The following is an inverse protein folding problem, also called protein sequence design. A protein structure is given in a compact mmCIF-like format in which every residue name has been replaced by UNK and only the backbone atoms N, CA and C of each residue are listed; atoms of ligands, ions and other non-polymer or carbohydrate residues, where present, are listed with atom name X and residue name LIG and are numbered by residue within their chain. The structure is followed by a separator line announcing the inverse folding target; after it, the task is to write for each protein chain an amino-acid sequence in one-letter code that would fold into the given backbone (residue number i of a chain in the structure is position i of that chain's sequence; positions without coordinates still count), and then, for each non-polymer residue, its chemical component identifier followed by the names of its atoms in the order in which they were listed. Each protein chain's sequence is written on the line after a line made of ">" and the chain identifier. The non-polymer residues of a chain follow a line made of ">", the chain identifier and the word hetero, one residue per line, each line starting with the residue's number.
data_IF_687240699044
#
_entry.id   IF_687240699044
#
_cell.length_a   1.000
_cell.length_b   1.000
_cell.length_c   1.000
_cell.angle_alpha   90.00
_cell.angle_beta   90.00
_cell.angle_gamma   90.00
#
_symmetry.space_group_name_H-M   'P 1'
#
loop_
_entity.id
_entity.type
_entity.pdbx_description
1 polymer ?
#
# COMPACT_ATOMS: atom_id res chain seq x y z
N UNK A 1 -5.06 -11.47 -13.21
CA UNK A 1 -3.99 -11.00 -13.73
C UNK A 1 -2.79 -12.16 -14.67
N UNK A 2 -2.59 -13.20 -14.03
CA UNK A 2 -1.26 -13.75 -14.61
C UNK A 2 -2.04 -14.81 -16.01
N UNK A 3 -3.59 -14.78 -16.51
CA UNK A 3 -3.91 -15.35 -17.14
C UNK A 3 -4.76 -14.79 -18.53
N UNK A 4 -4.25 -13.30 -18.27
CA UNK A 4 -4.32 -12.89 -18.84
C UNK A 4 -3.14 -12.37 -20.16
N UNK A 5 -3.88 -12.54 -21.66
CA UNK A 5 -2.59 -12.11 -22.62
C UNK A 5 -2.07 -11.00 -22.89
N UNK A 6 -0.55 -10.95 -22.71
CA UNK A 6 -0.13 -9.46 -23.59
C UNK A 6 -0.06 -8.84 -21.91
N UNK A 7 -0.04 -9.07 -20.75
CA UNK A 7 0.18 -8.75 -19.90
C UNK A 7 2.07 -8.87 -19.33
N UNK A 8 2.72 -7.31 -19.49
CA UNK A 8 4.22 -7.29 -19.26
C UNK A 8 4.09 -6.23 -17.65
N UNK A 9 3.23 -6.03 -17.32
CA UNK A 9 3.66 -4.97 -16.22
C UNK A 9 2.47 -5.41 -15.11
N UNK A 10 2.60 -5.24 -13.89
CA UNK A 10 1.60 -5.04 -12.71
C UNK A 10 2.37 -4.16 -11.56
N UNK A 11 1.37 -3.51 -11.17
CA UNK A 11 1.23 -2.43 -10.18
C UNK A 11 0.26 -2.97 -8.86
N UNK A 12 0.89 -3.17 -7.61
CA UNK A 12 0.66 -3.92 -6.66
C UNK A 12 0.27 -3.04 -5.78
N UNK A 13 -0.95 -2.54 -5.43
CA UNK A 13 -1.11 -1.73 -3.97
C UNK A 13 -2.05 -2.17 -3.42
N UNK A 14 -2.14 -3.12 -2.13
CA UNK A 14 -2.82 -3.78 -1.32
C UNK A 14 -2.37 -3.98 -0.43
N UNK A 15 -3.01 -4.04 1.01
CA UNK A 15 -2.47 -4.67 2.59
C UNK A 15 -3.64 -3.13 3.20
N UNK A 16 -4.21 -2.28 2.86
CA UNK A 16 -4.48 -1.27 3.71
C UNK A 16 -6.07 -2.17 4.34
N UNK A 17 -6.76 -2.77 3.70
CA UNK A 17 -7.99 -4.16 4.02
C UNK A 17 -7.34 -4.75 5.63
N UNK A 18 -6.20 -5.17 5.56
CA UNK A 18 -5.68 -6.41 5.92
C UNK A 18 -5.65 -5.78 7.76
N UNK A 19 -4.53 -4.49 7.66
CA UNK A 19 -4.31 -3.40 8.48
C UNK A 19 -5.52 -3.00 9.54
N UNK A 20 -6.67 -2.58 8.30
CA UNK A 20 -7.62 -1.84 8.78
C UNK A 20 -8.50 -2.94 9.86
N UNK A 21 -9.12 -4.14 8.99
CA UNK A 21 -9.90 -5.36 9.54
C UNK A 21 -9.01 -6.04 10.58
N UNK A 22 -7.90 -6.26 11.25
CA UNK A 22 -6.71 -6.31 12.59
C UNK A 22 -7.47 -5.02 13.73
N UNK A 23 -6.89 -3.93 12.97
CA UNK A 23 -7.08 -2.63 14.15
C UNK A 23 -8.43 -2.32 14.50
N UNK A 24 -9.71 -2.90 13.93
CA UNK A 24 -11.26 -3.20 14.18
C UNK A 24 -11.71 -3.97 15.61
N UNK A 25 -10.71 -5.24 15.42
CA UNK A 25 -10.51 -5.97 16.84
C UNK A 25 -10.28 -5.55 17.86
N UNK A 26 -9.91 -4.21 18.68
CA UNK A 26 -9.25 -3.18 19.40
C UNK A 26 -8.36 -4.08 20.15
N UNK A 27 -8.47 -5.36 19.98
CA UNK A 27 -7.97 -6.59 21.43
C UNK A 27 -6.41 -6.78 20.74
N UNK A 28 -5.98 -6.81 19.35
CA UNK A 28 -5.02 -7.24 18.50
C UNK A 28 -3.70 -7.18 19.66
N UNK A 29 -3.07 -8.10 19.55
CA UNK A 29 -1.57 -8.51 20.71
C UNK A 29 -0.48 -8.15 19.61
N UNK A 30 0.32 -7.44 20.07
CA UNK A 30 1.75 -7.34 19.41
C UNK A 30 2.35 -7.96 18.65
N UNK A 31 2.29 -9.69 18.61
CA UNK A 31 2.26 -10.48 18.42
C UNK A 31 1.59 -11.20 17.02
N UNK A 32 0.25 -10.42 17.28
CA UNK A 32 -0.89 -10.43 15.82
C UNK A 32 -0.43 -9.56 15.09
N UNK A 33 0.02 -8.18 15.30
CA UNK A 33 0.85 -7.32 14.37
C UNK A 33 1.62 -7.43 13.33
N UNK A 34 2.62 -7.88 14.38
CA UNK A 34 3.69 -8.65 13.55
C UNK A 34 3.68 -9.86 12.91
N UNK A 35 2.52 -10.64 12.91
CA UNK A 35 2.31 -12.19 12.54
C UNK A 35 1.35 -11.23 10.90
N UNK A 36 0.76 -10.01 10.92
CA UNK A 36 0.55 -9.28 9.88
C UNK A 36 1.31 -9.01 8.79
N UNK A 37 2.18 -8.53 9.42
CA UNK A 37 3.09 -7.75 8.51
C UNK A 37 4.15 -8.69 7.89
N UNK A 38 4.35 -9.82 8.55
CA UNK A 38 4.94 -11.29 8.00
C UNK A 38 4.28 -11.42 6.93
N UNK A 39 2.81 -11.80 7.12
CA UNK A 39 1.37 -12.25 5.92
C UNK A 39 1.66 -11.51 4.93
N UNK A 40 1.59 -10.28 5.53
CA UNK A 40 1.31 -8.94 3.92
C UNK A 40 2.67 -9.28 3.24
N UNK A 41 3.42 -9.25 3.68
CA UNK A 41 5.08 -9.32 3.05
C UNK A 41 5.03 -10.18 2.15
N UNK A 42 5.07 -11.31 2.97
CA UNK A 42 5.08 -12.76 2.54
C UNK A 42 3.93 -13.17 1.24
N UNK A 43 3.49 -12.77 1.32
CA UNK A 43 2.25 -12.52 -0.11
C UNK A 43 2.46 -11.77 -1.06
N UNK A 44 3.40 -10.30 -0.92
CA UNK A 44 3.92 -10.02 -1.96
C UNK A 44 4.83 -10.77 -2.48
N UNK A 45 5.87 -11.24 -1.97
CA UNK A 45 6.83 -12.05 -2.27
C UNK A 45 6.17 -13.12 -3.25
N UNK A 46 5.62 -13.84 -2.75
CA UNK A 46 4.78 -14.59 -3.73
C UNK A 46 4.12 -14.04 -4.75
N UNK A 47 3.76 -13.62 -5.06
CA UNK A 47 2.64 -12.81 -6.10
C UNK A 47 3.90 -12.08 -7.44
N UNK A 48 5.08 -11.37 -6.12
CA UNK A 48 5.89 -10.98 -7.41
C UNK A 48 7.07 -12.24 -8.30
N UNK A 49 7.14 -13.09 -7.28
CA UNK A 49 7.76 -14.85 -7.52
C UNK A 49 6.71 -15.22 -9.16
N UNK A 50 5.67 -15.58 -8.46
CA UNK A 50 4.52 -16.17 -9.45
C UNK A 50 4.66 -14.90 -11.04
N UNK A 51 4.71 -13.59 -10.46
CA UNK A 51 4.60 -12.87 -12.12
C UNK A 51 5.80 -12.50 -12.56
N UNK A 52 6.85 -12.62 -12.31
CA UNK A 52 8.56 -12.92 -12.48
C UNK A 52 8.24 -14.61 -13.55
N UNK A 53 7.95 -15.39 -12.90
CA UNK A 53 7.75 -16.52 -13.93
C UNK A 53 7.20 -16.55 -14.71
N UNK A 54 6.25 -15.42 -15.54
CA UNK A 54 5.23 -15.44 -16.47
C UNK A 54 5.56 -14.10 -17.30
N UNK A 55 7.09 -13.40 -16.91
CA UNK A 55 7.83 -12.37 -17.35
C UNK A 55 7.38 -11.14 -17.20
N UNK A 56 6.07 -10.83 -16.23
CA UNK A 56 5.81 -9.60 -16.29
C UNK A 56 6.47 -8.91 -14.75
N UNK A 57 6.67 -7.82 -14.63
CA UNK A 57 7.48 -6.97 -13.77
C UNK A 57 6.32 -6.39 -13.02
N UNK A 58 6.70 -6.59 -11.67
CA UNK A 58 5.84 -6.12 -10.85
C UNK A 58 6.18 -4.71 -10.00
N UNK A 59 5.95 -3.56 -10.22
CA UNK A 59 6.24 -1.94 -9.44
C UNK A 59 5.36 -1.87 -7.80
N UNK A 60 5.59 -2.15 -6.57
CA UNK A 60 5.04 -1.97 -5.73
C UNK A 60 4.64 -0.33 -5.39
N UNK A 61 3.81 -0.37 -5.32
CA UNK A 61 3.33 0.79 -4.47
C UNK A 61 3.18 1.19 -2.92
N UNK A 62 2.99 1.72 -2.09
CA UNK A 62 3.18 1.96 -0.55
C UNK A 62 1.70 2.49 -0.59
N UNK A 63 1.41 1.77 1.00
CA UNK A 63 -0.18 1.76 1.32
C UNK A 63 -0.49 3.25 2.11
N UNK A 64 -1.60 3.56 1.06
CA UNK A 64 -1.67 4.68 1.73
C UNK A 64 -2.01 5.24 3.13
N UNK A 65 -1.94 6.33 3.64
CA UNK A 65 -2.38 6.94 5.18
C UNK A 65 -3.50 6.58 5.00
N UNK A 66 -4.07 6.41 6.37
CA UNK A 66 -5.77 6.19 7.41
C UNK A 66 -6.16 6.43 8.41
N UNK A 67 -5.06 7.40 9.29
CA UNK A 67 -5.61 7.39 10.70
C UNK A 67 -6.81 7.99 11.16
N UNK A 68 -7.00 8.63 9.71
CA UNK A 68 -8.67 9.21 10.50
C UNK A 68 -9.91 8.52 10.08
N UNK A 69 -9.76 7.41 9.10
CA UNK A 69 -10.97 6.56 8.50
C UNK A 69 -11.57 5.50 10.35
N UNK A 70 -13.01 6.59 10.34
CA UNK A 70 -13.55 5.88 11.09
C UNK A 70 -14.07 4.11 11.34
N UNK A 71 -14.30 4.16 9.96
CA UNK A 71 -15.18 2.30 9.84
C UNK A 71 -13.53 1.81 10.69
N UNK A 72 -12.50 1.69 9.75
CA UNK A 72 -10.81 0.77 10.73
C UNK A 72 -10.80 1.15 12.21
N UNK A 73 -10.99 2.21 12.11
CA UNK A 73 -10.39 3.27 13.80
C UNK A 73 -9.08 2.86 13.54
N UNK A 74 -8.25 3.03 13.30
CA UNK A 74 -7.28 2.57 12.97
C UNK A 74 -6.41 3.30 14.39
N UNK A 75 -5.39 3.11 15.21
CA UNK A 75 -4.36 3.14 16.33
C UNK A 75 -2.97 3.39 15.86
N UNK A 76 -1.89 3.90 16.80
CA UNK A 76 -0.54 3.71 16.65
C UNK A 76 -0.18 2.65 16.14
N UNK A 77 -0.62 1.15 16.70
CA UNK A 77 -0.11 0.02 16.27
C UNK A 77 -0.66 -0.35 14.63
N UNK A 78 -1.80 -0.19 14.45
CA UNK A 78 -1.99 -0.08 13.09
C UNK A 78 -1.21 0.79 11.99
N UNK A 79 -0.71 1.95 12.49
CA UNK A 79 0.18 2.93 11.99
C UNK A 79 1.28 2.29 11.84
N UNK A 80 2.36 1.57 12.76
CA UNK A 80 3.42 0.96 12.84
C UNK A 80 2.99 -0.12 11.83
N UNK A 81 2.22 -0.94 11.82
CA UNK A 81 2.36 -1.93 10.85
C UNK A 81 2.24 -1.61 8.97
N UNK A 82 1.69 -0.47 8.91
CA UNK A 82 1.67 0.26 7.66
C UNK A 82 3.11 0.60 7.28
N UNK A 83 3.35 1.34 8.38
CA UNK A 83 5.16 2.19 7.91
C UNK A 83 5.82 0.96 7.62
N UNK A 84 5.70 -0.32 8.77
CA UNK A 84 6.73 -1.58 8.30
C UNK A 84 6.68 -2.20 7.07
N UNK A 85 5.68 -2.23 6.51
CA UNK A 85 4.97 -3.07 5.50
C UNK A 85 5.46 -1.81 4.31
N UNK A 86 5.45 -0.29 4.48
CA UNK A 86 5.86 0.18 3.34
C UNK A 86 7.44 0.04 3.02
N UNK A 87 8.01 0.29 4.69
CA UNK A 87 9.72 0.13 4.49
C UNK A 87 10.24 -1.51 3.86
N UNK A 88 9.26 -2.20 4.13
CA UNK A 88 9.59 -3.23 3.26
C UNK A 88 9.60 -3.52 1.98
N UNK A 89 8.27 -2.68 1.21
CA UNK A 89 8.15 -2.22 0.21
C UNK A 89 9.42 -1.52 -0.67
N UNK A 90 9.58 -0.36 0.05
CA UNK A 90 11.24 0.47 -0.42
C UNK A 90 12.04 -0.16 -0.47
N UNK A 91 12.24 -1.02 0.49
CA UNK A 91 13.80 -1.68 0.64
C UNK A 91 13.98 -3.22 0.65
N UNK A 92 13.03 -4.00 -0.12
CA UNK A 92 13.55 -5.34 0.26
C UNK A 92 14.25 -5.79 -1.29
N UNK A 93 13.83 -4.74 -2.11
CA UNK A 93 14.67 -4.92 -3.37
C UNK A 93 13.90 -6.23 -4.10
N UNK A 94 12.60 -6.44 -3.67
CA UNK A 94 11.67 -7.85 -4.48
C UNK A 94 10.94 -7.06 -5.57
N UNK A 95 10.71 -5.69 -5.59
CA UNK A 95 9.91 -5.11 -6.71
C UNK A 95 10.48 -4.93 -7.64
N UNK A 96 10.46 -4.60 -8.79
CA UNK A 96 11.29 -4.06 -10.29
C UNK A 96 11.18 -2.83 -10.22
N UNK A 97 10.41 -1.97 -9.59
CA UNK A 97 10.71 -0.65 -8.76
C UNK A 97 9.63 -0.38 -8.07
N UNK A 98 9.57 1.06 -7.33
CA UNK A 98 8.60 1.16 -6.39
C UNK A 98 7.90 2.85 -6.78
N UNK A 99 6.53 2.20 -6.25
CA UNK A 99 5.60 3.70 -6.33
C UNK A 99 5.08 4.11 -4.66
N UNK A 100 6.05 5.65 -4.84
CA UNK A 100 5.79 5.97 -3.16
C UNK A 100 4.82 6.68 -3.24
N UNK A 101 3.44 6.17 -3.42
CA UNK A 101 2.26 6.85 -3.24
C UNK A 101 1.63 7.13 -1.74
N UNK A 102 2.78 6.81 -0.52
CA UNK A 102 2.57 7.37 0.73
C UNK A 102 3.30 8.63 1.05
N UNK A 103 4.43 8.66 0.44
CA UNK A 103 4.60 10.10 0.01
C UNK A 103 3.85 11.18 -0.72
N UNK A 104 3.42 10.73 -1.82
CA UNK A 104 2.34 11.45 -2.43
C UNK A 104 1.27 11.89 -1.57
N UNK A 105 0.92 11.10 -0.92
CA UNK A 105 -0.82 11.25 -0.70
C UNK A 105 -0.71 11.57 0.74
N UNK A 106 0.16 11.54 1.81
CA UNK A 106 0.51 12.07 2.91
C UNK A 106 0.42 13.33 3.19
N UNK A 107 -0.47 13.83 4.13
CA UNK A 107 -0.39 15.15 4.99
C UNK A 107 0.70 15.44 5.32
N UNK A 108 1.55 16.76 4.87
CA UNK A 108 2.99 16.81 5.50
C UNK A 108 3.27 17.07 7.00
N UNK A 109 2.10 18.01 7.79
CA UNK A 109 1.88 18.07 9.23
C UNK A 109 1.39 16.33 9.85
N UNK A 110 0.93 16.06 9.37
CA UNK A 110 0.61 14.79 10.15
C UNK A 110 0.51 13.27 9.09
N UNK A 111 1.89 12.64 8.35
CA UNK A 111 2.26 12.08 8.09
C UNK A 111 1.16 10.29 7.73
N UNK A 112 0.61 9.99 8.96
CA UNK A 112 -0.22 8.88 8.91
C UNK A 112 -1.72 9.57 9.04
N UNK A 113 -2.24 10.23 7.72
CA UNK A 113 -3.78 11.08 8.00
C UNK A 113 -3.30 11.27 6.21
N UNK A 114 -4.37 11.07 5.39
CA UNK A 114 -4.52 11.88 4.19
C UNK A 114 -4.44 13.19 4.10
N UNK A 115 -3.88 13.60 2.93
CA UNK A 115 -3.65 14.90 2.62
C UNK A 115 -5.16 15.40 2.61
N UNK A 116 -5.77 16.24 3.32
CA UNK A 116 -7.42 17.15 3.00
C UNK A 116 -7.83 17.40 1.68
N UNK A 117 -6.80 18.04 1.24
CA UNK A 117 -6.94 17.83 -0.46
C UNK A 117 -6.93 16.90 -1.74
N UNK A 118 -6.53 15.99 -0.92
CA UNK A 118 -6.93 14.42 -1.53
C UNK A 118 -8.08 13.32 -1.30
N UNK A 119 -8.16 13.22 0.25
CA UNK A 119 -9.53 12.76 0.83
C UNK A 119 -10.84 12.85 0.37
N UNK A 120 -11.69 12.01 0.25
CA UNK A 120 -13.34 12.40 -0.34
C UNK A 120 -13.70 12.47 0.87
N UNK A 121 -13.04 12.75 2.38
CA UNK A 121 -13.61 12.82 3.59
C UNK A 121 -13.96 11.43 4.68
N UNK A 122 -13.50 11.21 4.39
CA UNK A 122 -13.79 9.14 4.75
C UNK A 122 -12.34 9.08 5.33
N UNK A 123 -11.20 9.69 5.08
CA UNK A 123 -9.68 9.71 5.39
C UNK A 123 -9.23 8.17 4.99
N UNK A 124 -9.66 7.29 4.04
CA UNK A 124 -9.07 6.28 4.04
C UNK A 124 -9.20 6.63 1.90
N UNK A 125 -10.64 6.83 1.47
CA UNK A 125 -10.57 6.47 -0.62
C UNK A 125 -10.14 8.42 -1.02
N UNK A 126 -9.10 8.64 -1.94
CA UNK A 126 -8.81 9.21 -2.97
C UNK A 126 -10.16 10.47 -3.05
N UNK A 127 -10.11 11.24 -3.62
CA UNK A 127 -11.21 12.03 -4.51
C UNK A 127 -10.11 12.30 -5.84
N UNK A 128 -10.98 12.92 -6.37
CA UNK A 128 -10.91 12.91 -7.82
C UNK A 128 -9.35 13.75 -8.21
N UNK A 129 -9.14 14.50 -6.98
CA UNK A 129 -7.79 15.16 -6.82
C UNK A 129 -6.51 14.19 -6.86
N UNK A 130 -6.83 13.89 -5.48
CA UNK A 130 -5.99 12.40 -5.08
C UNK A 130 -5.86 11.43 -6.18
N UNK A 131 -6.56 11.24 -6.91
CA UNK A 131 -6.39 9.58 -8.13
C UNK A 131 -5.61 10.90 -8.87
N UNK A 132 -5.88 11.65 -9.85
CA UNK A 132 -5.12 12.89 -10.61
C UNK A 132 -3.34 12.42 -10.08
N UNK A 133 -3.16 12.78 -8.71
CA UNK A 133 -2.19 12.82 -8.23
C UNK A 133 -0.80 11.33 -7.71
N UNK A 134 -1.90 10.21 -7.13
CA UNK A 134 -1.46 9.09 -7.79
C UNK A 134 -1.02 8.71 -9.32
N UNK A 135 -1.84 9.05 -10.06
CA UNK A 135 -1.55 8.36 -11.86
C UNK A 135 -0.43 9.35 -11.37
N UNK A 136 -0.09 10.70 -11.44
CA UNK A 136 0.92 11.37 -11.92
C UNK A 136 2.12 11.32 -11.19
N UNK A 137 1.83 10.42 -10.26
CA UNK A 137 3.45 9.46 -9.60
C UNK A 137 3.71 7.98 -10.05
N UNK A 138 3.33 8.19 -11.05
CA UNK A 138 3.69 6.88 -11.87
C UNK A 138 4.81 7.14 -12.81
N UNK A 139 5.69 7.03 -12.91
CA UNK A 139 7.33 7.12 -13.93
C UNK A 139 6.39 6.14 -15.35
N UNK A 140 5.87 6.69 -16.28
CA UNK A 140 5.50 6.15 -17.70
C UNK A 140 6.84 5.34 -18.22
N UNK A 141 7.78 5.93 -17.51
CA UNK A 141 9.23 5.10 -18.42
C UNK A 141 8.81 3.52 -17.68
N UNK A 142 8.47 4.04 -16.71
CA UNK A 142 8.71 1.95 -16.41
C UNK A 142 7.62 0.81 -17.03
N UNK A 143 6.99 1.61 -18.22
CA UNK A 143 6.59 0.57 -19.38
C UNK A 143 7.22 0.43 -20.68
N UNK A 144 8.41 1.17 -20.65
CA UNK A 144 9.45 0.97 -21.35
C UNK A 144 10.29 -0.38 -21.63
#
# INVERSE_FOLDING_TARGET
>A
VLAQPGIGHLILLEGINDIGNLARQKTATPAEHAALVEQVTAAYAQIIARAHAHGIKVHGATILPFMSNEYYSPDAASEADRQAINAWIRTSGAFDSVIDLDAVMRDPARPGYLNPAYDTGDGLHPNPAGFRAMADAVPLSLFD
#
